data_IF_007081507799
#
_entry.id   IF_007081507799
#
_cell.length_a   1.000
_cell.length_b   1.000
_cell.length_c   1.000
_cell.angle_alpha   90.00
_cell.angle_beta   90.00
_cell.angle_gamma   90.00
#
_symmetry.space_group_name_H-M   'P 1'
#
loop_
_entity.id
_entity.type
_entity.pdbx_description
1 polymer ?
#
# COMPACT_ATOMS: atom_id res chain seq x y z
N UNK A 1 -0.46 -6.32 0.37
CA UNK A 1 0.66 -5.51 0.36
C UNK A 1 2.45 -6.30 0.50
N UNK A 2 2.40 -6.28 1.81
CA UNK A 2 4.17 -7.31 2.01
C UNK A 2 4.20 -8.47 0.92
N UNK A 3 3.25 -9.27 0.62
CA UNK A 3 3.52 -10.34 -0.30
C UNK A 3 3.60 -10.07 -1.76
N UNK A 4 2.09 -9.57 -1.74
CA UNK A 4 1.67 -8.94 -3.15
C UNK A 4 3.00 -7.95 -3.82
N UNK A 5 3.67 -6.88 -2.79
CA UNK A 5 5.00 -6.13 -3.54
C UNK A 5 5.77 -6.82 -3.12
N UNK A 6 6.04 -7.89 -2.67
CA UNK A 6 7.58 -9.06 -2.81
C UNK A 6 7.41 -9.24 -4.26
N UNK A 7 6.30 -10.29 -5.05
CA UNK A 7 5.96 -10.98 -5.75
C UNK A 7 5.93 -9.84 -6.97
N UNK A 8 5.89 -8.26 -6.88
CA UNK A 8 5.73 -7.29 -8.04
C UNK A 8 7.71 -7.11 -8.13
N UNK A 9 7.94 -6.73 -7.27
CA UNK A 9 9.55 -6.04 -6.79
C UNK A 9 10.67 -7.22 -7.87
N UNK A 10 10.41 -8.32 -7.38
CA UNK A 10 10.75 -9.70 -8.34
C UNK A 10 10.60 -9.30 -9.86
N UNK A 11 10.01 -8.98 -10.15
CA UNK A 11 9.51 -8.27 -11.85
C UNK A 11 9.97 -6.72 -12.05
N UNK A 12 9.90 -5.92 -11.38
CA UNK A 12 10.45 -4.31 -11.53
C UNK A 12 11.76 -3.92 -11.63
N UNK A 13 11.52 -2.88 -12.35
CA UNK A 13 13.09 -2.41 -12.91
C UNK A 13 12.66 -0.98 -12.25
N UNK A 14 13.85 -0.63 -11.27
CA UNK A 14 14.04 0.90 -10.62
C UNK A 14 15.05 1.66 -11.67
N UNK A 15 14.40 1.32 -13.03
CA UNK A 15 15.06 3.08 -14.32
C UNK A 15 14.22 3.56 -14.72
N UNK A 16 14.46 5.13 -14.91
CA UNK A 16 13.19 5.75 -15.78
C UNK A 16 13.28 5.26 -17.25
N UNK A 17 13.80 4.29 -17.67
CA UNK A 17 13.85 4.18 -19.20
C UNK A 17 12.44 2.64 -19.18
N UNK A 18 12.65 1.96 -18.15
CA UNK A 18 12.15 0.98 -17.87
C UNK A 18 11.04 0.83 -16.62
N UNK A 19 11.04 1.23 -16.35
CA UNK A 19 9.84 1.57 -15.17
C UNK A 19 8.66 0.96 -15.75
N UNK A 20 8.12 1.84 -16.64
CA UNK A 20 6.56 1.64 -17.13
C UNK A 20 6.62 0.35 -18.05
N UNK A 21 7.44 0.17 -18.72
CA UNK A 21 7.40 -1.29 -19.80
C UNK A 21 7.91 -2.05 -18.54
N UNK A 22 8.23 -2.01 -16.96
CA UNK A 22 8.35 -3.75 -16.19
C UNK A 22 7.22 -3.95 -16.00
N UNK A 23 6.47 -3.02 -15.44
CA UNK A 23 4.86 -3.03 -14.82
C UNK A 23 3.98 -3.50 -15.90
N UNK A 24 3.97 -2.98 -17.31
CA UNK A 24 3.69 -3.13 -18.78
C UNK A 24 3.93 -5.12 -18.65
N UNK A 25 4.84 -5.50 -18.66
CA UNK A 25 5.64 -6.57 -18.87
C UNK A 25 5.13 -7.80 -17.84
N UNK A 26 5.13 -7.38 -16.35
CA UNK A 26 4.32 -8.05 -15.31
C UNK A 26 3.06 -8.28 -15.69
N UNK A 27 1.75 -7.27 -16.10
CA UNK A 27 0.83 -7.54 -16.56
C UNK A 27 0.41 -8.73 -17.37
N UNK A 28 1.28 -8.77 -18.52
CA UNK A 28 1.12 -9.15 -19.49
C UNK A 28 1.37 -10.52 -19.92
N UNK A 29 3.08 -11.05 -19.48
CA UNK A 29 3.78 -11.81 -19.51
C UNK A 29 4.14 -12.88 -18.07
N UNK A 30 4.04 -12.08 -16.96
CA UNK A 30 4.21 -12.94 -15.44
C UNK A 30 2.62 -13.74 -15.43
N UNK A 31 2.80 -14.53 -15.33
CA UNK A 31 1.84 -15.53 -14.94
C UNK A 31 0.90 -14.98 -13.80
N UNK A 32 -0.16 -15.26 -14.02
CA UNK A 32 -1.38 -14.27 -13.15
C UNK A 32 -0.92 -13.19 -12.42
N UNK A 33 0.52 -11.91 -13.14
CA UNK A 33 0.96 -10.80 -12.81
C UNK A 33 -0.11 -9.69 -12.65
N UNK A 34 -1.28 -9.69 -13.65
CA UNK A 34 -2.17 -8.88 -13.49
C UNK A 34 -3.11 -8.92 -12.64
N UNK A 35 -3.20 -10.01 -11.74
CA UNK A 35 -4.17 -10.01 -10.84
C UNK A 35 -3.18 -9.97 -9.42
N UNK A 36 -2.39 -10.09 -9.47
CA UNK A 36 -0.79 -9.60 -8.38
C UNK A 36 -0.93 -8.33 -8.49
N UNK A 37 -1.25 -7.35 -9.52
CA UNK A 37 -0.90 -6.38 -9.58
C UNK A 37 -2.22 -5.42 -8.89
N UNK A 38 -2.83 -5.94 -9.07
CA UNK A 38 -4.66 -5.44 -8.92
C UNK A 38 -4.66 -5.58 -7.91
N UNK A 39 -4.46 -6.49 -7.51
CA UNK A 39 -4.33 -6.88 -5.34
C UNK A 39 -3.56 -6.07 -4.79
N UNK A 40 -2.36 -5.69 -5.36
CA UNK A 40 -1.75 -4.74 -4.70
C UNK A 40 -1.89 -3.46 -4.51
N UNK A 41 -2.35 -2.94 -5.69
CA UNK A 41 -2.92 -1.75 -5.86
C UNK A 41 -4.75 -1.34 -5.51
N UNK A 42 -5.45 -2.42 -5.57
CA UNK A 42 -6.78 -2.13 -4.65
C UNK A 42 -6.69 -2.21 -3.21
N UNK A 43 -5.54 -3.18 -2.93
CA UNK A 43 -5.00 -3.59 -1.81
C UNK A 43 -4.70 -2.18 -0.84
N UNK A 44 -4.12 -1.01 -1.44
CA UNK A 44 -3.97 0.00 -1.04
C UNK A 44 -4.86 1.02 -0.97
N UNK A 45 -6.22 1.19 -1.49
CA UNK A 45 -7.17 1.39 -1.33
C UNK A 45 -8.09 0.58 -0.06
N UNK A 46 -8.15 -0.16 0.05
CA UNK A 46 -8.69 -0.91 0.67
C UNK A 46 -7.93 -0.92 2.12
N UNK A 47 -6.56 -0.99 2.31
CA UNK A 47 -6.01 -0.79 3.58
C UNK A 47 -6.37 0.77 3.81
N UNK A 48 -6.69 2.24 3.14
CA UNK A 48 -7.19 3.45 3.61
C UNK A 48 -8.71 3.34 4.11
N UNK A 49 -9.24 2.73 3.53
CA UNK A 49 -10.93 2.37 4.42
C UNK A 49 -10.61 1.69 5.58
N UNK A 50 -9.90 0.66 5.32
CA UNK A 50 -9.86 -0.14 6.66
C UNK A 50 -9.21 1.38 8.36
N UNK A 51 -8.16 1.87 7.92
CA UNK A 51 -7.68 2.81 8.60
C UNK A 51 -8.25 4.21 9.10
N UNK A 52 -9.44 4.62 8.16
CA UNK A 52 -10.19 5.63 7.89
C UNK A 52 -11.03 5.11 9.18
N UNK A 53 -11.91 4.13 8.99
CA UNK A 53 -12.92 3.59 9.88
C UNK A 53 -12.49 3.17 11.47
N UNK A 54 -10.97 2.49 11.07
CA UNK A 54 -10.57 2.20 12.53
C UNK A 54 -9.87 3.74 13.45
N UNK A 55 -9.87 4.57 12.97
CA UNK A 55 -9.33 5.93 12.96
C UNK A 55 -11.46 6.47 13.99
N UNK A 56 -12.08 6.58 13.09
CA UNK A 56 -13.45 6.68 13.38
C UNK A 56 -14.30 6.00 14.42
N UNK A 57 -13.61 4.77 14.36
CA UNK A 57 -14.23 4.10 15.66
C UNK A 57 -13.40 4.25 17.10
N UNK A 58 -12.46 4.79 16.82
CA UNK A 58 -11.17 4.88 17.98
C UNK A 58 -11.77 6.68 18.20
N UNK A 59 -12.22 7.54 17.58
CA UNK A 59 -12.95 8.50 17.97
C UNK A 59 -13.96 8.78 18.99
N UNK A 60 -15.33 7.53 18.04
CA UNK A 60 -16.60 7.24 18.44
C UNK A 60 -16.53 6.88 19.77
N UNK A 61 -15.51 5.96 20.36
CA UNK A 61 -15.30 4.97 21.53
C UNK A 61 -14.91 5.91 22.66
N UNK A 62 -13.67 6.79 22.29
CA UNK A 62 -12.56 7.60 23.20
C UNK A 62 -12.13 6.86 23.11
N UNK A 63 -11.18 5.74 22.40
CA UNK A 63 -9.92 5.18 22.52
C UNK A 63 -8.69 6.19 22.10
N UNK A 64 -8.88 6.67 21.79
CA UNK A 64 -7.87 8.28 21.79
C UNK A 64 -7.30 8.49 23.17
N UNK A 65 -8.03 8.07 24.40
CA UNK A 65 -7.38 8.62 26.15
C UNK A 65 -6.84 7.41 26.00
N UNK A 66 -6.14 6.76 25.50
CA UNK A 66 -5.14 5.56 25.13
C UNK A 66 -3.99 6.40 24.93
N UNK A 67 -3.07 7.35 25.39
CA UNK A 67 -2.29 8.44 24.62
C UNK A 67 -1.05 7.41 23.91
N UNK A 68 -0.68 6.96 24.27
CA UNK A 68 0.50 6.04 23.87
C UNK A 68 0.35 4.91 22.86
N UNK A 69 -0.92 4.44 22.82
CA UNK A 69 -1.32 3.73 21.62
C UNK A 69 -1.81 4.50 20.51
N UNK A 70 -2.57 5.66 20.60
CA UNK A 70 -3.12 6.54 19.89
C UNK A 70 -1.91 7.31 19.15
N UNK A 71 -0.77 7.83 19.91
CA UNK A 71 -0.06 8.32 19.24
C UNK A 71 1.21 7.53 18.50
N UNK A 72 1.08 6.15 18.83
CA UNK A 72 1.79 5.02 17.88
C UNK A 72 1.15 4.97 16.65
N UNK A 73 -0.33 5.09 16.78
CA UNK A 73 -1.41 4.79 15.53
C UNK A 73 -1.57 6.00 14.81
N UNK A 74 -0.94 7.80 15.30
CA UNK A 74 -0.88 8.63 14.43
C UNK A 74 0.63 8.26 13.40
N UNK A 75 1.57 7.64 14.33
CA UNK A 75 2.87 7.55 13.48
C UNK A 75 2.81 6.65 12.70
N UNK A 76 2.10 5.20 12.59
CA UNK A 76 1.83 4.18 11.74
C UNK A 76 0.78 5.00 10.45
N UNK A 77 -0.37 5.88 10.68
CA UNK A 77 -0.97 6.22 9.99
C UNK A 77 0.06 7.29 8.66
N UNK A 78 0.75 7.69 9.28
CA UNK A 78 1.78 8.54 8.63
C UNK A 78 2.43 7.96 7.52
N UNK A 79 3.18 6.72 8.26
CA UNK A 79 4.05 5.50 7.48
C UNK A 79 3.56 5.23 6.77
N UNK A 80 2.05 4.72 6.86
CA UNK A 80 1.57 4.52 5.89
C UNK A 80 1.25 5.28 4.31
N UNK A 81 1.06 6.59 4.90
CA UNK A 81 0.74 7.88 3.99
C UNK A 81 2.30 7.55 2.95
N UNK A 82 3.17 7.98 3.39
CA UNK A 82 4.49 8.07 2.63
C UNK A 82 4.61 6.56 1.80
N UNK A 83 4.52 5.57 2.75
CA UNK A 83 4.16 3.82 1.89
C UNK A 83 3.83 3.88 0.19
N UNK A 84 2.22 4.57 0.64
CA UNK A 84 1.42 4.24 -0.61
C UNK A 84 2.24 5.55 -1.57
N UNK A 85 1.99 7.17 -1.09
CA UNK A 85 2.76 7.84 -1.93
C UNK A 85 4.02 7.63 -2.73
N UNK A 86 5.04 6.86 -2.38
CA UNK A 86 5.93 6.58 -2.56
C UNK A 86 5.75 5.41 -3.78
N UNK A 87 5.12 4.19 -3.36
CA UNK A 87 4.62 2.96 -4.11
C UNK A 87 3.83 3.53 -5.50
N UNK A 88 2.78 5.10 -5.22
CA UNK A 88 2.73 5.29 -6.43
C UNK A 88 3.19 6.01 -7.78
N UNK A 89 4.34 6.40 -7.08
CA UNK A 89 5.41 6.89 -8.22
C UNK A 89 6.32 5.88 -8.62
N UNK A 90 5.76 4.53 -8.58
CA UNK A 90 6.76 3.76 -9.11
C UNK A 90 6.31 2.91 -10.58
N UNK A 91 4.93 2.05 -11.05
CA UNK A 91 4.54 2.86 -12.51
C UNK A 91 4.79 3.81 -13.17
#
# INVERSE_FOLDING_TARGET
>A
QILTGLLLAMHYTADTTLAFSSVAHTCRNVQYGWLIRNLHANGASFFFICIYLHIGRGFYYGSYLYKETWNTGVILLLTLMATAFVGYVLP
#
